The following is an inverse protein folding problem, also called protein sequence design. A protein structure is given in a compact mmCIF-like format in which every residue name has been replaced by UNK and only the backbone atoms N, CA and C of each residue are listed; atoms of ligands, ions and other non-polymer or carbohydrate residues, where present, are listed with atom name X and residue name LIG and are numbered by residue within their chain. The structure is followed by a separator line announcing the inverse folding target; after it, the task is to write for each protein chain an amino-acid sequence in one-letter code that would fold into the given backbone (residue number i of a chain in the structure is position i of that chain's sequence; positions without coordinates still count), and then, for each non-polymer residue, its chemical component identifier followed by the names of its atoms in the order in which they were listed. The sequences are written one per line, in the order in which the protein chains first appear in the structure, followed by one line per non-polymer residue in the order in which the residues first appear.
data_IF_315955548664
#
_entry.id   IF_315955548664
#
_cell.length_a   1.000
_cell.length_b   1.000
_cell.length_c   1.000
_cell.angle_alpha   90.00
_cell.angle_beta   90.00
_cell.angle_gamma   90.00
#
_symmetry.space_group_name_H-M   'P 1'
#
loop_
_entity.id
_entity.type
_entity.pdbx_description
1 polymer ?
#
# COMPACT_ATOMS: atom_id res chain seq x y z
N UNK A 1 16.97 -58.40 33.94
CA UNK A 1 15.64 -58.90 34.68
C UNK A 1 14.43 -59.91 34.27
N UNK A 2 14.40 -61.10 34.40
CA UNK A 2 13.46 -62.09 33.80
C UNK A 2 12.19 -61.91 35.27
N UNK A 3 11.28 -61.75 35.07
CA UNK A 3 10.23 -62.47 36.20
C UNK A 3 8.80 -62.59 34.93
N UNK A 4 8.38 -63.40 34.47
CA UNK A 4 6.65 -63.29 34.33
C UNK A 4 5.83 -63.72 35.21
N UNK A 5 4.54 -63.51 35.50
CA UNK A 5 3.82 -63.99 36.10
C UNK A 5 2.42 -64.25 35.21
N UNK A 6 1.52 -65.30 35.91
CA UNK A 6 -0.08 -64.94 35.93
C UNK A 6 -0.88 -65.35 36.88
N UNK A 7 -1.97 -64.72 37.06
CA UNK A 7 -3.04 -65.21 36.27
C UNK A 7 -4.27 -64.89 37.38
N UNK A 8 -5.92 -64.95 36.73
CA UNK A 8 -6.68 -66.15 35.90
C UNK A 8 -7.98 -64.87 35.43
N UNK A 9 -9.11 -65.82 34.65
CA UNK A 9 -10.38 -65.72 35.10
C UNK A 9 -10.48 -64.67 36.20
N UNK A 10 -12.33 -64.43 36.02
CA UNK A 10 -13.29 -64.32 35.33
C UNK A 10 -14.29 -63.44 35.91
N UNK A 11 -15.00 -63.19 34.47
CA UNK A 11 -16.26 -62.94 34.79
C UNK A 11 -17.29 -62.58 33.51
N UNK A 12 -18.46 -63.37 33.06
CA UNK A 12 -19.26 -63.03 32.11
C UNK A 12 -20.78 -62.47 32.68
N UNK A 13 -20.89 -60.89 31.98
CA UNK A 13 -21.95 -60.53 32.13
C UNK A 13 -22.50 -59.70 30.79
N UNK A 14 -23.60 -60.15 30.25
CA UNK A 14 -23.98 -59.65 29.18
C UNK A 14 -25.04 -58.79 29.33
N UNK A 15 -24.99 -57.69 29.47
CA UNK A 15 -26.23 -56.92 29.66
C UNK A 15 -26.13 -55.24 28.52
N UNK A 16 -27.46 -55.42 28.06
CA UNK A 16 -27.68 -54.21 27.07
C UNK A 16 -28.53 -53.42 27.53
N UNK A 17 -28.44 -51.88 28.12
CA UNK A 17 -28.97 -50.54 28.17
C UNK A 17 -28.62 -49.39 27.31
N UNK A 18 -29.84 -49.08 26.60
CA UNK A 18 -29.40 -47.77 25.90
C UNK A 18 -29.43 -46.61 26.12
N UNK A 19 -29.37 -45.47 25.69
CA UNK A 19 -29.36 -43.95 25.79
C UNK A 19 -29.24 -43.53 27.02
N UNK A 20 -27.17 -42.71 27.29
CA UNK A 20 -28.31 -41.41 26.86
C UNK A 20 -26.61 -40.30 27.31
N UNK A 21 -27.18 -39.24 25.86
CA UNK A 21 -25.85 -38.12 25.74
C UNK A 21 -26.34 -37.13 26.64
N UNK A 22 -24.90 -37.49 27.41
CA UNK A 22 -25.01 -36.04 27.93
C UNK A 22 -23.27 -34.96 27.31
N UNK A 23 -23.56 -34.49 26.52
CA UNK A 23 -22.61 -33.68 26.21
C UNK A 23 -22.04 -32.07 26.88
N UNK A 24 -21.07 -32.09 27.88
CA UNK A 24 -20.46 -31.08 28.04
C UNK A 24 -19.41 -30.23 27.62
N UNK A 25 -20.51 -29.04 26.83
CA UNK A 25 -19.78 -28.39 25.80
C UNK A 25 -19.03 -27.37 26.64
N UNK A 26 -17.23 -27.96 26.77
CA UNK A 26 -16.39 -26.98 27.52
C UNK A 26 -15.70 -26.10 26.84
N UNK A 27 -16.31 -24.86 26.96
CA UNK A 27 -16.13 -23.51 26.01
C UNK A 27 -14.63 -23.12 26.17
N UNK A 28 -13.47 -23.72 25.48
CA UNK A 28 -12.57 -23.09 25.09
C UNK A 28 -12.26 -21.72 24.37
N UNK A 29 -12.25 -20.49 25.53
CA UNK A 29 -12.25 -19.38 24.87
C UNK A 29 -10.46 -18.88 24.55
N UNK A 30 -10.37 -19.77 23.41
CA UNK A 30 -8.93 -19.12 22.98
C UNK A 30 -8.74 -18.33 22.00
N UNK A 31 -9.06 -17.46 22.13
CA UNK A 31 -8.97 -16.04 21.33
C UNK A 31 -7.50 -15.96 20.95
N UNK A 32 -7.04 -15.79 19.85
CA UNK A 32 -5.94 -15.76 19.10
C UNK A 32 -6.26 -15.00 18.30
N UNK A 33 -6.25 -13.09 18.75
CA UNK A 33 -6.29 -12.28 17.50
C UNK A 33 -5.04 -12.38 16.21
N UNK A 34 -5.59 -13.62 15.47
CA UNK A 34 -5.00 -14.31 14.27
C UNK A 34 -4.88 -12.75 13.53
N UNK A 35 -4.28 -11.80 13.83
CA UNK A 35 -3.79 -10.64 12.10
C UNK A 35 -3.76 -10.72 10.91
N UNK A 36 -5.07 -10.29 9.95
CA UNK A 36 -4.66 -10.71 8.86
C UNK A 36 -4.07 -11.39 8.35
N UNK A 37 -4.23 -12.91 7.80
CA UNK A 37 -3.78 -13.30 6.88
C UNK A 37 -3.58 -12.97 6.03
N UNK A 38 -2.73 -13.38 5.17
CA UNK A 38 -2.45 -12.88 3.80
C UNK A 38 -2.91 -13.30 2.53
N UNK A 39 -3.89 -12.32 2.13
CA UNK A 39 -4.52 -12.93 1.01
C UNK A 39 -3.59 -13.91 0.30
N UNK A 40 -4.47 -14.95 -0.82
CA UNK A 40 -3.08 -16.03 -1.25
C UNK A 40 -2.57 -15.09 -2.55
N UNK A 41 -1.32 -15.59 -2.51
CA UNK A 41 -0.18 -15.02 -3.11
C UNK A 41 -0.08 -16.15 -4.23
N UNK A 42 -1.33 -15.87 -4.78
CA UNK A 42 -1.63 -17.02 -6.38
C UNK A 42 -2.74 -16.13 -7.40
N UNK A 43 -1.90 -15.99 -8.76
CA UNK A 43 -2.87 -15.31 -9.19
C UNK A 43 -2.15 -13.85 -9.39
N UNK A 44 -2.48 -12.68 -10.20
CA UNK A 44 -2.45 -11.49 -10.53
C UNK A 44 -1.61 -11.00 -9.45
N UNK A 45 -0.45 -10.78 -9.54
CA UNK A 45 0.27 -9.47 -8.10
C UNK A 45 -0.30 -8.23 -8.29
N UNK A 46 -1.40 -7.57 -8.64
CA UNK A 46 -1.53 -6.57 -8.22
C UNK A 46 -2.84 -6.89 -7.02
N UNK A 47 -3.11 -8.21 -6.98
CA UNK A 47 -3.93 -8.72 -6.13
C UNK A 47 -3.56 -9.20 -4.72
N UNK A 48 -2.29 -8.89 -4.24
CA UNK A 48 -1.91 -10.02 -3.21
C UNK A 48 -1.60 -8.87 -2.44
N UNK A 49 -2.07 -9.35 -1.03
CA UNK A 49 -2.24 -8.34 0.22
C UNK A 49 -1.14 -8.48 1.35
N UNK A 50 -0.34 -7.16 1.18
CA UNK A 50 0.94 -7.06 2.45
C UNK A 50 0.39 -7.08 3.40
N UNK A 51 0.76 -7.45 4.69
CA UNK A 51 0.23 -7.23 6.39
C UNK A 51 0.43 -5.99 6.51
N UNK A 52 1.33 -4.78 6.48
CA UNK A 52 1.23 -3.77 6.13
C UNK A 52 0.11 -2.92 5.92
N UNK A 53 -0.91 -3.43 4.95
CA UNK A 53 -1.60 -2.56 4.33
C UNK A 53 -2.57 -2.35 5.83
N UNK A 54 -2.67 -3.15 6.76
CA UNK A 54 -3.74 -2.75 7.19
C UNK A 54 -3.74 -1.80 8.26
N UNK A 55 -2.16 -0.87 8.49
CA UNK A 55 -1.78 -0.03 8.97
C UNK A 55 -1.49 1.21 7.93
N UNK A 56 -2.19 1.06 6.45
CA UNK A 56 -1.97 2.33 5.39
C UNK A 56 -3.29 3.13 5.47
N UNK A 57 -3.52 4.08 4.78
CA UNK A 57 -4.65 4.77 4.87
C UNK A 57 -5.47 4.35 3.28
N UNK A 58 -6.74 3.82 2.95
CA UNK A 58 -6.90 3.32 1.61
C UNK A 58 -7.32 4.39 0.78
N UNK A 59 -7.43 3.85 -0.29
CA UNK A 59 -7.77 5.28 -1.75
C UNK A 59 -8.79 6.19 -1.54
N UNK A 60 -9.91 5.32 -0.74
CA UNK A 60 -11.32 6.16 -0.38
C UNK A 60 -11.20 6.85 1.12
N UNK A 61 -10.16 6.76 1.83
CA UNK A 61 -10.00 7.05 2.59
C UNK A 61 -8.88 8.64 2.56
N UNK A 62 -7.74 8.24 1.69
CA UNK A 62 -6.95 9.32 0.82
C UNK A 62 -7.99 10.58 -0.13
N UNK A 63 -9.01 9.92 -0.64
CA UNK A 63 -9.83 10.58 -0.97
C UNK A 63 -10.84 11.50 -0.27
N UNK A 64 -11.09 10.87 0.98
CA UNK A 64 -11.81 11.87 2.10
C UNK A 64 -10.94 12.37 2.49
N UNK A 65 -9.99 12.29 3.35
CA UNK A 65 -9.26 13.76 3.67
C UNK A 65 -8.93 14.54 2.68
N UNK A 66 -8.39 14.27 1.31
CA UNK A 66 -7.99 15.18 -0.06
C UNK A 66 -9.55 16.46 0.07
N UNK A 67 -10.67 15.83 -0.04
CA UNK A 67 -11.64 16.55 -0.41
C UNK A 67 -12.14 17.26 1.38
N UNK A 68 -11.99 17.15 2.24
CA UNK A 68 -12.09 17.53 3.32
C UNK A 68 -11.38 18.69 3.81
N UNK A 69 -9.99 18.73 3.45
CA UNK A 69 -8.76 19.62 3.29
C UNK A 69 -9.11 20.52 2.31
N UNK A 70 -9.60 20.29 0.91
CA UNK A 70 -10.06 21.11 -0.12
C UNK A 70 -11.08 21.75 0.71
N UNK A 71 -12.13 21.64 0.78
CA UNK A 71 -13.20 22.52 1.57
C UNK A 71 -12.65 23.45 2.79
N UNK A 72 -11.95 22.83 3.73
CA UNK A 72 -11.77 23.83 4.54
C UNK A 72 -10.24 24.71 4.04
N UNK A 73 -9.78 24.50 2.87
CA UNK A 73 -9.12 25.84 2.42
C UNK A 73 -10.16 26.70 1.80
N UNK A 74 -10.86 26.27 1.08
CA UNK A 74 -11.76 26.69 0.35
C UNK A 74 -12.86 27.92 1.47
N UNK A 75 -13.11 27.28 2.34
CA UNK A 75 -13.91 28.20 2.96
C UNK A 75 -12.95 29.07 4.07
N UNK A 76 -11.37 28.85 4.08
CA UNK A 76 -11.12 29.94 5.11
C UNK A 76 -10.15 30.84 3.90
N UNK A 77 -10.06 30.48 2.84
CA UNK A 77 -9.74 31.51 1.57
C UNK A 77 -11.14 32.90 1.33
N UNK A 78 -12.16 32.15 1.42
CA UNK A 78 -13.55 33.06 1.16
C UNK A 78 -13.86 33.48 2.50
N UNK A 79 -13.36 33.60 3.67
CA UNK A 79 -13.26 34.11 5.04
C UNK A 79 -11.85 34.98 4.74
N UNK A 80 -11.36 35.56 3.76
CA UNK A 80 -10.49 36.70 3.44
C UNK A 80 -11.01 36.92 2.23
N UNK A 81 -12.04 37.01 1.24
CA UNK A 81 -12.53 37.67 0.36
C UNK A 81 -12.22 36.48 -1.28
N UNK A 82 -11.16 35.64 -0.94
CA UNK A 82 -10.87 35.24 -2.27
C UNK A 82 -11.41 34.02 -2.62
N UNK A 83 -12.39 33.90 -4.31
CA UNK A 83 -12.93 32.65 -4.62
C UNK A 83 -11.88 31.86 -5.09
N UNK A 84 -10.94 31.24 -3.98
CA UNK A 84 -9.93 29.95 -4.35
C UNK A 84 -10.53 28.87 -5.01
N UNK A 85 -10.20 28.21 -5.81
CA UNK A 85 -10.57 27.27 -7.28
C UNK A 85 -9.41 25.76 -6.29
N UNK A 86 -9.80 24.90 -5.97
CA UNK A 86 -8.27 23.53 -5.81
C UNK A 86 -8.14 23.19 -6.63
N UNK A 87 -7.23 23.02 -7.22
CA UNK A 87 -6.57 22.50 -8.18
C UNK A 87 -6.74 20.50 -8.25
N UNK A 88 -6.99 19.91 -9.46
CA UNK A 88 -7.66 18.91 -9.64
C UNK A 88 -7.14 17.68 -8.87
N UNK A 89 -7.28 16.61 -8.31
CA UNK A 89 -6.40 15.69 -8.00
C UNK A 89 -5.58 14.65 -9.02
N UNK A 90 -4.53 14.58 -8.87
CA UNK A 90 -3.94 13.87 -9.74
C UNK A 90 -4.11 12.60 -10.56
N UNK A 91 -4.23 11.85 -11.22
CA UNK A 91 -4.89 10.99 -11.18
C UNK A 91 -3.45 9.67 -11.07
N UNK A 92 -3.76 8.38 -10.71
CA UNK A 92 -3.07 7.50 -10.81
C UNK A 92 -2.15 7.16 -11.93
N UNK A 93 -1.34 7.10 -11.98
CA UNK A 93 -0.27 7.05 -13.40
C UNK A 93 0.32 5.72 -12.75
N UNK A 94 0.27 4.64 -13.45
CA UNK A 94 1.73 3.14 -13.13
C UNK A 94 0.67 2.22 -12.38
N UNK A 95 1.33 1.51 -11.13
CA UNK A 95 0.86 0.62 -9.96
C UNK A 95 -0.58 1.25 -9.81
N UNK A 96 -1.14 0.13 -9.43
CA UNK A 96 -2.90 0.34 -9.16
C UNK A 96 -2.96 0.43 -7.16
N UNK A 97 -2.32 -0.69 -7.05
CA UNK A 97 -2.27 -1.41 -5.93
C UNK A 97 -0.64 -1.34 -5.12
N UNK A 98 -0.34 -1.90 -4.20
CA UNK A 98 0.76 -1.77 -3.10
C UNK A 98 1.78 -2.65 -3.71
N UNK A 99 1.46 -3.94 -4.06
CA UNK A 99 1.98 -4.67 -4.77
C UNK A 99 2.67 -5.42 -5.97
N UNK A 100 1.20 -3.84 -7.07
CA UNK A 100 0.57 -4.56 -8.42
C UNK A 100 2.59 -4.55 -9.19
N UNK A 101 3.32 -3.52 -9.05
CA UNK A 101 4.99 -3.41 -9.79
C UNK A 101 5.92 -3.59 -8.68
N UNK A 102 5.67 -3.89 -7.62
CA UNK A 102 6.10 -3.65 -6.40
C UNK A 102 7.80 -4.96 -6.57
N UNK A 103 6.76 -6.03 -7.23
CA UNK A 103 8.22 -7.53 -7.47
C UNK A 103 8.30 -7.26 -9.33
N UNK A 104 7.85 -6.04 -9.38
CA UNK A 104 8.03 -5.56 -11.22
C UNK A 104 7.11 -6.11 -12.11
N UNK A 105 7.10 -5.86 -13.11
CA UNK A 105 6.06 -6.03 -13.70
C UNK A 105 5.29 -7.50 -14.19
N UNK A 106 4.14 -7.41 -14.62
CA UNK A 106 3.79 -8.94 -14.79
C UNK A 106 2.42 -8.90 -16.02
N UNK A 107 1.88 -8.13 -16.59
CA UNK A 107 1.06 -8.13 -17.84
C UNK A 107 1.74 -8.42 -18.72
N UNK A 108 1.87 -9.64 -19.52
CA UNK A 108 2.43 -9.42 -20.57
C UNK A 108 1.62 -9.43 -21.68
N UNK A 109 -0.03 -8.83 -22.10
CA UNK A 109 -0.10 -7.88 -22.84
C UNK A 109 0.27 -6.74 -22.94
N UNK A 110 -0.23 -5.77 -21.67
CA UNK A 110 0.22 -4.25 -21.61
C UNK A 110 1.82 -4.25 -21.62
N UNK A 111 3.15 -5.25 -21.88
CA UNK A 111 4.12 -4.86 -21.74
C UNK A 111 4.52 -5.91 -23.67
N UNK A 112 3.75 -6.06 -23.78
CA UNK A 112 3.92 -5.96 -25.67
C UNK A 112 3.45 -4.75 -26.43
N UNK A 113 2.34 -4.20 -25.55
CA UNK A 113 2.19 -2.31 -25.82
C UNK A 113 2.87 -1.70 -25.68
N UNK A 114 3.39 -1.54 -24.69
CA UNK A 114 4.22 -0.53 -23.75
C UNK A 114 5.57 -0.63 -23.21
N UNK A 115 6.16 -2.06 -23.26
CA UNK A 115 7.20 -2.34 -22.43
C UNK A 115 7.01 -2.05 -20.95
N UNK A 116 7.60 -1.31 -20.63
CA UNK A 116 7.80 -1.09 -18.96
C UNK A 116 7.04 0.16 -18.29
N UNK A 117 6.55 0.56 -19.30
CA UNK A 117 5.60 2.17 -19.19
C UNK A 117 4.25 1.76 -18.53
N UNK A 118 3.37 3.42 -17.92
CA UNK A 118 2.79 3.16 -17.99
C UNK A 118 1.73 3.12 -18.83
N UNK A 119 0.44 3.37 -18.96
CA UNK A 119 -0.24 3.72 -20.07
C UNK A 119 -0.45 5.11 -20.68
N UNK A 120 0.27 5.55 -21.60
CA UNK A 120 0.07 6.91 -22.09
C UNK A 120 -0.96 7.50 -22.40
N UNK A 121 -2.29 7.15 -22.41
CA UNK A 121 -3.26 7.55 -21.18
C UNK A 121 -3.32 7.98 -20.12
N UNK A 122 -3.05 7.31 -19.49
CA UNK A 122 -2.93 7.88 -17.91
C UNK A 122 -1.56 9.10 -17.74
N UNK A 123 -0.51 9.20 -18.25
CA UNK A 123 0.53 10.08 -18.64
C UNK A 123 -0.76 11.29 -19.17
N UNK A 124 -0.98 11.08 -19.93
CA UNK A 124 -1.46 12.14 -20.74
C UNK A 124 -2.47 12.61 -19.68
N UNK A 125 -3.57 12.14 -19.17
CA UNK A 125 -4.25 12.21 -17.89
C UNK A 125 -3.79 13.14 -16.64
N UNK A 126 -2.59 12.69 -16.50
CA UNK A 126 -1.80 13.11 -15.40
C UNK A 126 -1.09 14.55 -15.69
N UNK A 127 -0.64 14.29 -16.81
CA UNK A 127 -0.02 15.96 -17.58
C UNK A 127 -0.34 17.25 -17.73
N UNK A 128 -1.96 16.76 -18.14
CA UNK A 128 -3.27 18.06 -18.00
C UNK A 128 -3.55 17.98 -16.88
N UNK A 129 -3.66 17.37 -16.19
CA UNK A 129 -4.15 17.59 -14.47
C UNK A 129 -2.90 18.39 -13.47
N UNK A 130 -1.76 17.72 -14.32
CA UNK A 130 -0.43 18.70 -13.32
C UNK A 130 -0.80 20.21 -14.12
N UNK A 131 -0.74 20.50 -15.05
CA UNK A 131 -0.50 21.46 -16.16
C UNK A 131 -1.80 22.79 -15.46
N UNK A 132 -2.98 21.96 -15.11
CA UNK A 132 -3.89 22.69 -14.59
C UNK A 132 -3.75 23.09 -12.95
N UNK A 133 -2.96 21.82 -12.23
CA UNK A 133 -3.10 22.59 -11.27
C UNK A 133 -1.25 23.29 -11.16
N UNK A 134 -0.71 23.58 -12.22
CA UNK A 134 0.18 24.57 -12.12
C UNK A 134 -0.59 25.65 -12.18
N UNK A 135 -1.42 25.75 -13.14
CA UNK A 135 -2.26 27.38 -13.20
C UNK A 135 -3.05 28.19 -11.67
N UNK A 136 -3.33 27.37 -11.04
CA UNK A 136 -4.27 27.37 -9.80
C UNK A 136 -2.80 28.56 -8.92
N UNK A 137 -1.98 27.68 -8.88
CA UNK A 137 -0.68 28.30 -8.00
C UNK A 137 0.05 29.73 -8.90
N UNK A 138 -0.59 29.85 -10.08
CA UNK A 138 -0.55 31.01 -10.87
C UNK A 138 -0.98 32.25 -10.64
N UNK A 139 -1.75 32.34 -9.88
CA UNK A 139 -2.47 33.53 -9.23
C UNK A 139 -1.60 34.68 -8.93
N UNK A 140 -1.93 35.47 -9.52
CA UNK A 140 -0.58 37.14 -9.46
C UNK A 140 -1.24 37.54 -8.59
N UNK A 141 -2.06 37.19 -7.70
CA UNK A 141 -1.88 38.13 -6.51
C UNK A 141 -1.54 37.62 -5.38
N UNK A 142 -0.50 37.75 -4.89
CA UNK A 142 0.24 37.75 -3.94
C UNK A 142 -0.38 37.66 -2.68
N UNK A 143 -1.66 38.62 -1.99
CA UNK A 143 -2.32 38.37 -0.83
C UNK A 143 -2.89 37.04 -1.17
N UNK A 144 -3.34 36.97 -2.09
CA UNK A 144 -4.14 35.22 -1.82
C UNK A 144 -3.15 34.50 -1.78
N UNK A 145 -1.96 34.20 -2.83
CA UNK A 145 -0.85 33.43 -2.34
C UNK A 145 -0.40 33.39 -0.61
N UNK A 146 -0.24 34.66 -0.05
CA UNK A 146 -0.11 35.43 0.94
C UNK A 146 -0.82 34.56 1.90
N UNK A 147 -2.36 34.38 1.96
CA UNK A 147 -3.34 33.87 2.67
C UNK A 147 -3.09 32.40 2.61
N UNK A 148 -2.80 31.58 1.57
CA UNK A 148 -3.32 30.33 1.39
C UNK A 148 -1.89 29.87 1.92
N UNK A 149 -0.65 30.25 1.81
CA UNK A 149 0.60 30.05 2.75
C UNK A 149 0.59 30.51 3.97
N UNK A 150 0.14 31.68 4.01
CA UNK A 150 0.51 31.95 5.37
C UNK A 150 1.99 33.07 5.22
N UNK A 151 2.31 33.49 4.37
CA UNK A 151 3.66 33.86 4.44
C UNK A 151 3.26 36.19 4.11
N UNK A 152 1.68 36.01 3.98
CA UNK A 152 1.19 37.02 4.64
C UNK A 152 0.88 36.89 6.12
N UNK A 153 1.38 38.08 7.12
CA UNK A 153 0.66 38.10 8.55
C UNK A 153 -1.16 38.51 8.97
N UNK A 154 -1.23 39.61 7.79
CA UNK A 154 -2.63 40.18 7.75
C UNK A 154 -3.20 40.40 6.64
N UNK A 155 -4.21 40.58 6.07
CA UNK A 155 -4.77 41.24 5.18
C UNK A 155 -6.40 41.76 5.31
N UNK A 156 -6.27 42.99 5.30
CA UNK A 156 -7.30 44.26 5.30
C UNK A 156 -8.06 43.99 7.07
N UNK A 157 -6.97 43.73 7.79
CA UNK A 157 -7.44 43.60 9.16
C UNK A 157 -7.51 42.37 9.79
N UNK A 158 -7.29 41.51 9.08
CA UNK A 158 -7.82 39.73 9.36
C UNK A 158 -6.49 39.29 9.30
N UNK A 159 -6.38 38.70 10.40
CA UNK A 159 -4.85 38.18 10.67
C UNK A 159 -5.06 36.52 9.93
N UNK A 160 -3.77 36.29 8.95
CA UNK A 160 -3.49 35.10 8.68
C UNK A 160 -3.18 34.01 9.58
N UNK A 161 -4.01 32.59 9.44
CA UNK A 161 -3.67 31.51 10.24
C UNK A 161 -2.52 31.33 9.80
N UNK A 162 -1.25 31.04 11.12
CA UNK A 162 -0.14 30.09 10.82
C UNK A 162 0.10 28.92 9.97
N UNK A 163 0.70 29.55 9.11
CA UNK A 163 0.58 28.68 7.83
C UNK A 163 -0.08 28.32 6.89
N UNK A 164 -0.89 29.85 6.73
CA UNK A 164 -2.15 30.25 5.59
C UNK A 164 -3.32 28.79 5.85
N UNK A 165 -4.08 29.18 5.12
CA UNK A 165 -5.48 28.44 4.95
C UNK A 165 -5.09 27.28 4.96
N UNK A 166 -3.99 26.55 4.07
CA UNK A 166 -3.34 24.96 3.92
C UNK A 166 -2.94 24.83 5.49
N UNK A 167 -2.47 25.42 5.95
CA UNK A 167 -1.96 25.14 7.64
C UNK A 167 -3.03 25.26 8.50
N UNK A 168 -4.03 25.92 8.24
CA UNK A 168 -5.68 26.04 9.26
C UNK A 168 -6.16 24.43 8.78
N UNK A 169 -6.13 24.03 7.69
CA UNK A 169 -6.85 22.66 7.16
C UNK A 169 -5.86 21.67 7.95
N UNK A 170 -4.61 21.45 7.46
CA UNK A 170 -3.85 20.51 7.89
C UNK A 170 -4.17 20.34 9.23
N UNK A 171 -3.96 21.16 10.22
CA UNK A 171 -4.03 20.74 11.69
C UNK A 171 -5.54 20.76 12.19
N UNK A 172 -6.62 21.11 11.12
CA UNK A 172 -8.15 20.68 11.64
C UNK A 172 -8.28 19.51 11.34
N UNK A 173 -7.52 18.46 10.34
CA UNK A 173 -7.84 17.49 10.01
C UNK A 173 -7.02 16.40 10.62
N UNK A 174 -5.77 16.88 11.51
CA UNK A 174 -4.53 16.54 11.88
C UNK A 174 -3.83 15.75 10.75
N UNK A 175 -3.19 16.25 9.71
CA UNK A 175 -1.81 15.39 8.81
C UNK A 175 -1.27 14.44 9.59
N UNK A 176 -0.83 14.80 10.79
CA UNK A 176 0.68 13.98 11.11
C UNK A 176 0.17 12.72 11.21
N UNK A 177 -1.25 12.35 11.60
CA UNK A 177 -1.87 11.30 11.92
C UNK A 177 -2.05 10.38 10.27
N UNK A 178 -2.02 11.07 9.07
CA UNK A 178 -2.28 10.73 7.94
C UNK A 178 -1.90 10.29 7.52
N UNK A 179 -0.35 10.38 7.39
CA UNK A 179 1.66 10.29 6.83
C UNK A 179 1.26 8.58 7.06
N UNK A 180 1.16 7.96 8.01
CA UNK A 180 1.05 6.51 8.48
C UNK A 180 2.37 6.21 8.54
N UNK A 181 3.49 7.17 8.94
CA UNK A 181 4.68 6.70 8.29
C UNK A 181 5.61 5.18 9.13
N UNK A 182 5.07 5.53 10.68
CA UNK A 182 5.75 3.79 10.66
C UNK A 182 5.00 2.79 10.00
N UNK A 183 3.91 2.83 9.22
CA UNK A 183 4.10 1.73 8.60
C UNK A 183 4.53 1.84 7.28
N UNK A 184 4.67 2.99 6.59
CA UNK A 184 5.48 3.30 5.43
C UNK A 184 6.34 2.65 5.59
N UNK A 185 7.42 3.07 6.63
CA UNK A 185 8.70 3.04 7.02
C UNK A 185 9.21 1.56 7.25
N UNK A 186 8.12 0.60 8.44
CA UNK A 186 8.58 -0.50 8.59
C UNK A 186 8.19 -1.72 6.70
N UNK A 187 6.97 -1.09 6.20
CA UNK A 187 7.18 -1.87 4.62
C UNK A 187 8.39 -1.69 4.07
N UNK A 188 8.70 -0.77 3.79
CA UNK A 188 10.11 -0.53 2.93
C UNK A 188 11.16 -1.30 3.39
N UNK A 189 11.38 -1.14 4.35
CA UNK A 189 12.32 -1.81 5.21
C UNK A 189 12.27 -3.33 5.57
N UNK A 190 11.50 -4.09 4.94
CA UNK A 190 10.73 -5.02 5.26
C UNK A 190 11.31 -5.88 3.40
N UNK A 191 10.69 -4.86 2.77
CA UNK A 191 10.97 -4.64 1.27
C UNK A 191 12.06 -5.13 0.89
N UNK A 192 13.22 -4.44 1.28
CA UNK A 192 14.50 -4.10 1.55
C UNK A 192 15.61 -4.76 2.14
N UNK A 193 15.02 -5.54 3.06
CA UNK A 193 15.40 -6.80 3.44
C UNK A 193 15.17 -8.05 3.59
N UNK A 194 13.93 -8.28 2.40
CA UNK A 194 13.36 -9.55 1.71
C UNK A 194 14.24 -9.50 0.58
N UNK A 195 15.30 -8.70 -0.27
CA UNK A 195 16.25 -8.72 -0.85
C UNK A 195 17.36 -9.76 -0.60
N UNK A 196 17.22 -9.73 1.14
CA UNK A 196 18.75 -10.86 1.53
C UNK A 196 18.13 -12.17 2.32
N UNK A 197 17.02 -12.37 2.11
CA UNK A 197 16.73 -13.69 2.37
C UNK A 197 16.77 -14.73 1.19
N UNK A 198 17.78 -15.69 1.25
CA UNK A 198 18.10 -16.90 0.72
C UNK A 198 17.67 -17.62 -0.44
N UNK A 199 16.53 -17.58 -0.46
CA UNK A 199 15.13 -17.85 -1.21
C UNK A 199 15.24 -16.94 -2.19
N UNK A 200 15.16 -15.34 -1.76
CA UNK A 200 14.96 -14.53 -2.60
C UNK A 200 15.93 -14.51 -3.41
N UNK A 201 17.12 -14.41 -2.61
CA UNK A 201 18.41 -14.07 -3.60
C UNK A 201 18.90 -15.57 -4.67
N UNK A 202 18.27 -16.58 -4.41
CA UNK A 202 18.34 -17.48 -5.06
C UNK A 202 17.10 -17.40 -6.34
N UNK A 203 16.16 -16.90 -6.20
CA UNK A 203 15.19 -16.51 -7.07
C UNK A 203 15.55 -15.59 -7.81
N UNK A 204 16.43 -14.01 -7.55
CA UNK A 204 16.78 -13.36 -8.16
C UNK A 204 17.89 -14.31 -9.12
N UNK A 205 18.61 -14.81 -8.59
CA UNK A 205 20.03 -15.42 -9.71
C UNK A 205 19.31 -16.67 -10.33
N UNK A 206 18.18 -17.26 -10.40
CA UNK A 206 17.44 -17.73 -11.45
C UNK A 206 16.82 -17.40 -12.50
N UNK A 207 15.92 -15.83 -11.49
CA UNK A 207 15.71 -15.12 -13.06
C UNK A 207 16.92 -14.32 -13.66
N UNK A 208 18.09 -13.72 -13.61
CA UNK A 208 18.99 -13.47 -14.15
C UNK A 208 19.53 -13.85 -15.07
N UNK A 209 19.93 -15.73 -14.68
CA UNK A 209 20.46 -16.77 -15.89
C UNK A 209 19.17 -17.10 -16.51
N UNK A 210 17.47 -16.89 -16.34
CA UNK A 210 16.86 -16.80 -17.38
C UNK A 210 16.68 -15.61 -18.43
N UNK A 211 17.22 -14.43 -18.04
CA UNK A 211 17.43 -13.28 -18.91
C UNK A 211 18.46 -13.04 -19.65
N UNK A 212 19.53 -13.73 -19.18
CA UNK A 212 20.58 -14.18 -19.79
C UNK A 212 20.74 -14.97 -20.78
N UNK A 213 20.35 -16.23 -20.91
CA UNK A 213 19.90 -16.67 -21.82
C UNK A 213 19.21 -16.02 -23.06
N UNK A 214 18.76 -14.74 -22.98
CA UNK A 214 17.81 -14.32 -23.86
C UNK A 214 18.68 -13.04 -24.39
N UNK A 215 20.05 -13.06 -24.06
CA UNK A 215 21.24 -12.00 -24.29
C UNK A 215 20.86 -10.95 -23.12
N UNK A 216 20.26 -10.82 -21.89
CA UNK A 216 20.28 -9.44 -21.16
C UNK A 216 20.95 -9.74 -19.54
N UNK A 217 21.93 -8.87 -19.56
CA UNK A 217 22.42 -9.12 -18.19
C UNK A 217 22.01 -7.94 -16.94
N UNK A 218 21.17 -8.82 -16.27
CA UNK A 218 20.77 -8.07 -15.15
C UNK A 218 20.83 -8.78 -14.39
N UNK A 219 21.42 -8.18 -12.76
CA UNK A 219 21.88 -9.04 -11.68
C UNK A 219 20.36 -8.85 -10.46
N UNK A 220 19.27 -8.15 -10.63
CA UNK A 220 18.06 -8.47 -9.76
C UNK A 220 16.96 -8.19 -10.83
N UNK A 221 15.77 -8.03 -10.31
CA UNK A 221 14.60 -7.89 -11.37
C UNK A 221 13.98 -6.80 -11.58
N UNK A 222 14.30 -5.65 -10.79
CA UNK A 222 13.86 -4.60 -10.75
C UNK A 222 15.23 -3.53 -12.20
N UNK A 223 16.39 -3.94 -11.69
CA UNK A 223 17.69 -3.80 -12.40
C UNK A 223 17.27 -3.64 -14.07
N UNK A 224 15.97 -4.27 -14.41
CA UNK A 224 15.22 -4.88 -15.78
C UNK A 224 14.65 -3.01 -16.15
N UNK A 225 13.67 -3.13 -15.35
CA UNK A 225 12.51 -1.57 -15.46
C UNK A 225 13.20 -0.83 -14.94
N UNK A 226 14.21 -0.83 -14.36
CA UNK A 226 15.01 1.04 -13.72
C UNK A 226 16.01 1.05 -14.53
N UNK A 227 16.57 0.17 -15.97
CA UNK A 227 17.26 0.58 -16.84
C UNK A 227 17.16 1.95 -17.84
N UNK A 228 18.06 2.98 -17.55
CA UNK A 228 18.06 3.84 -17.83
C UNK A 228 18.32 4.59 -19.20
N UNK A 229 18.37 3.23 -20.20
CA UNK A 229 17.84 3.27 -21.81
C UNK A 229 16.31 3.27 -21.81
N UNK A 230 15.30 2.58 -20.89
CA UNK A 230 14.33 2.74 -20.99
C UNK A 230 13.54 4.39 -20.39
N UNK A 231 14.25 4.90 -20.08
CA UNK A 231 13.69 6.12 -19.59
C UNK A 231 12.94 7.03 -20.41
N UNK A 232 13.07 7.06 -21.87
CA UNK A 232 12.55 8.02 -22.38
C UNK A 232 10.82 8.17 -23.00
N UNK A 233 10.00 8.97 -22.82
CA UNK A 233 8.55 8.43 -23.19
C UNK A 233 8.11 7.70 -24.48
N UNK A 234 8.98 7.40 -25.23
CA UNK A 234 8.95 6.66 -26.20
C UNK A 234 9.21 5.36 -26.11
N UNK A 235 8.47 4.67 -25.88
CA UNK A 235 7.85 3.16 -26.01
C UNK A 235 9.23 2.24 -27.49
N UNK A 236 10.32 1.95 -27.45
CA UNK A 236 11.29 1.24 -28.23
C UNK A 236 10.63 -0.33 -28.50
N UNK A 237 11.30 -0.87 -29.32
CA UNK A 237 11.36 -2.40 -29.39
C UNK A 237 12.01 -3.13 -28.61
N UNK A 238 13.21 -2.97 -28.44
CA UNK A 238 13.91 -3.71 -27.50
C UNK A 238 13.32 -3.25 -26.17
N UNK A 239 12.53 -2.13 -25.77
CA UNK A 239 11.79 -2.00 -24.13
C UNK A 239 10.89 -3.29 -24.24
N UNK A 240 10.20 -3.59 -25.20
CA UNK A 240 8.98 -4.41 -25.26
C UNK A 240 9.48 -5.67 -25.26
N UNK A 241 10.36 -6.29 -26.24
CA UNK A 241 11.03 -6.97 -26.12
C UNK A 241 12.28 -7.65 -25.09
N UNK A 242 12.33 -7.00 -24.12
CA UNK A 242 12.96 -7.11 -22.68
C UNK A 242 12.31 -7.10 -21.34
N UNK A 243 11.24 -6.33 -21.49
CA UNK A 243 10.29 -6.56 -20.60
C UNK A 243 9.01 -7.73 -20.68
N UNK A 244 8.93 -8.21 -22.37
CA UNK A 244 8.26 -9.80 -22.36
C UNK A 244 8.93 -10.77 -22.08
N UNK A 245 10.41 -10.75 -22.43
CA UNK A 245 11.60 -11.65 -21.80
C UNK A 245 11.34 -11.86 -20.28
N UNK A 246 11.15 -10.56 -19.70
CA UNK A 246 11.23 -10.32 -18.52
C UNK A 246 10.18 -11.03 -17.68
N UNK A 247 8.87 -10.93 -17.90
CA UNK A 247 7.82 -11.39 -17.45
C UNK A 247 7.82 -12.92 -17.46
N UNK A 248 8.16 -13.71 -18.51
CA UNK A 248 8.49 -14.85 -19.29
C UNK A 248 9.68 -15.49 -17.99
N UNK A 249 10.67 -14.64 -17.69
CA UNK A 249 11.36 -14.78 -16.59
C UNK A 249 11.04 -14.75 -15.49
N UNK A 250 9.95 -14.22 -15.30
CA UNK A 250 9.22 -14.10 -14.04
C UNK A 250 8.86 -15.67 -13.34
N UNK A 251 7.72 -15.46 -14.52
CA UNK A 251 6.60 -17.09 -14.49
C UNK A 251 7.48 -18.22 -14.51
N UNK A 252 8.35 -18.36 -14.89
CA UNK A 252 9.43 -19.82 -15.25
C UNK A 252 10.22 -19.90 -13.65
N UNK A 253 10.38 -18.71 -13.11
CA UNK A 253 11.34 -18.53 -11.52
C UNK A 253 10.63 -18.38 -10.29
N UNK A 254 9.40 -18.02 -10.09
CA UNK A 254 8.70 -17.31 -9.00
C UNK A 254 8.77 -16.38 -8.36
N UNK A 255 9.83 -15.39 -8.72
CA UNK A 255 10.71 -14.44 -8.12
C UNK A 255 9.67 -13.70 -7.24
N UNK A 256 8.58 -13.27 -7.95
CA UNK A 256 8.13 -12.09 -7.86
C UNK A 256 7.67 -12.69 -6.40
N UNK A 257 6.28 -14.49 -6.34
CA UNK A 257 6.11 -14.64 -5.37
C UNK A 257 7.00 -15.09 -4.13
N UNK A 258 7.79 -15.61 -4.47
CA UNK A 258 8.67 -15.96 -3.35
C UNK A 258 9.35 -14.44 -2.66
N UNK A 259 9.86 -13.29 -3.42
CA UNK A 259 9.74 -11.84 -2.53
C UNK A 259 8.61 -11.65 -2.06
N UNK A 260 7.44 -11.56 -2.20
CA UNK A 260 6.76 -11.50 -1.38
C UNK A 260 6.19 -12.18 -0.63
N UNK A 261 6.55 -13.65 -0.30
CA UNK A 261 6.32 -14.39 0.97
C UNK A 261 7.51 -13.94 1.79
N UNK A 262 8.81 -13.85 2.01
CA UNK A 262 9.68 -13.04 2.55
C UNK A 262 9.48 -11.78 3.14
N UNK A 263 8.82 -10.75 2.12
CA UNK A 263 8.42 -9.80 2.51
C UNK A 263 7.59 -9.42 3.96
N UNK A 264 6.37 -10.55 3.58
CA UNK A 264 4.76 -10.64 4.39
C UNK A 264 6.00 -11.30 5.42
N UNK A 265 6.44 -12.30 5.73
CA UNK A 265 6.80 -12.84 6.64
C UNK A 265 7.78 -12.01 7.61
N UNK A 266 8.44 -11.12 7.03
CA UNK A 266 9.29 -9.38 7.73
C UNK A 266 8.41 -8.79 7.97
N UNK A 267 7.64 -8.44 7.48
CA UNK A 267 6.10 -7.07 7.80
C UNK A 267 5.48 -8.03 8.88
N UNK A 268 5.53 -8.70 9.40
CA UNK A 268 4.62 -10.03 10.64
C UNK A 268 5.73 -9.48 11.72
N UNK A 269 6.45 -9.97 11.62
CA UNK A 269 7.71 -9.44 12.74
C UNK A 269 7.61 -8.45 13.27
N UNK A 270 7.93 -7.33 12.00
CA UNK A 270 7.70 -5.33 12.51
C UNK A 270 6.51 -5.22 12.94
N UNK A 271 5.23 -5.77 12.39
CA UNK A 271 3.76 -5.62 13.33
C UNK A 271 3.89 -6.18 14.59
N UNK A 272 4.34 -7.09 14.77
CA UNK A 272 4.27 -7.66 16.28
C UNK A 272 5.26 -6.91 16.85
N UNK A 273 6.72 -6.35 16.77
CA UNK A 273 7.31 -5.88 17.68
C UNK A 273 7.03 -4.41 17.64
N UNK A 274 6.08 -3.56 16.60
CA UNK A 274 5.58 -2.51 16.65
C UNK A 274 3.60 -2.16 16.58
N UNK A 275 3.45 -3.02 17.16
CA UNK A 275 1.95 -3.52 17.32
C UNK A 275 1.19 -2.03 18.04
N UNK A 276 1.74 -1.88 18.94
CA UNK A 276 1.23 -0.64 19.51
C UNK A 276 1.43 0.63 19.36
N UNK A 277 2.23 1.03 18.23
CA UNK A 277 2.82 2.43 18.01
C UNK A 277 1.62 2.12 16.39
N UNK A 278 1.61 0.98 15.75
CA UNK A 278 0.99 0.94 14.46
C UNK A 278 -0.71 1.06 15.12
N UNK A 279 -1.13 0.31 15.73
CA UNK A 279 -2.63 0.31 16.45
C UNK A 279 -2.69 2.31 16.20
N UNK A 280 -1.86 2.97 17.48
CA UNK A 280 -1.95 4.26 17.61
C UNK A 280 -2.16 5.23 16.83
N UNK A 281 -1.39 4.60 15.72
CA UNK A 281 -1.22 5.70 14.21
C UNK A 281 -2.51 5.37 13.52
N UNK A 282 -3.39 4.17 13.53
CA UNK A 282 -4.07 3.47 12.64
C UNK A 282 -5.28 4.17 13.27
N UNK A 283 -5.82 4.55 14.80
CA UNK A 283 -6.46 5.04 16.04
C UNK A 283 -6.44 6.63 15.26
N UNK A 284 -5.43 6.89 15.19
CA UNK A 284 -5.32 8.61 15.04
C UNK A 284 -6.03 8.94 13.08
N UNK A 285 -5.92 8.18 12.74
CA UNK A 285 -5.78 8.10 10.62
C UNK A 285 -7.42 7.98 10.83
N UNK A 286 -8.08 6.88 11.34
CA UNK A 286 -9.70 6.67 11.86
C UNK A 286 -10.09 7.75 12.24
N UNK A 287 -9.80 8.42 13.08
CA UNK A 287 -10.67 9.74 13.62
C UNK A 287 -9.92 10.81 12.77
N UNK A 288 -9.30 10.87 12.06
CA UNK A 288 -8.90 12.39 10.73
C UNK A 288 -10.07 11.63 9.93
N UNK A 289 -10.25 10.33 9.43
CA UNK A 289 -11.13 9.85 8.18
C UNK A 289 -12.72 9.98 9.06
N UNK A 290 -13.23 9.87 10.07
CA UNK A 290 -14.09 10.14 10.73
C UNK A 290 -14.76 11.95 10.54
N UNK A 291 -13.57 12.30 10.46
CA UNK A 291 -13.89 14.08 10.63
C UNK A 291 -13.84 14.56 9.68
N UNK A 292 -13.51 13.88 8.38
CA UNK A 292 -12.70 14.61 7.02
C UNK A 292 -14.49 14.04 6.22
N UNK A 293 -14.93 12.72 6.78
CA UNK A 293 -15.90 12.11 6.23
C UNK A 293 -17.37 12.97 6.63
N UNK A 294 -17.64 13.57 7.98
CA UNK A 294 -18.61 14.63 8.31
C UNK A 294 -17.97 15.82 7.75
N UNK A 295 -17.22 16.34 7.24
CA UNK A 295 -16.84 17.84 6.66
C UNK A 295 -17.46 17.89 5.63
N UNK A 296 -17.03 16.46 5.04
CA UNK A 296 -17.73 16.30 3.30
C UNK A 296 -19.11 16.15 3.29
N UNK A 297 -19.34 15.52 4.41
CA UNK A 297 -21.10 15.35 3.98
C UNK A 297 -22.02 16.27 5.01
N UNK A 298 -21.31 17.40 5.18
CA UNK A 298 -21.72 18.59 5.61
C UNK A 298 -21.64 19.90 4.59
N UNK A 299 -21.50 19.74 3.55
CA UNK A 299 -21.08 20.27 2.30
C UNK A 299 -21.40 19.77 1.54
N UNK A 300 -23.03 18.93 1.44
CA UNK A 300 -23.40 18.63 0.21
C UNK A 300 -25.24 19.25 0.86
#
# INVERSE_FOLDING_TARGET
MFKRFRMCRAGAGLLVTAALSVSVAGCSSGGQDDGPAPTSASGDPATWVLPIQAYLPTDEEQQQLSQAKKLLVGDCMKGFGFNWVPAPDLPKVGPKTLTDWRYGIHDMNLSRERGYKPAATEMAAYDAALKEGAQDRSSSDKAEIGVLNGTSEDVDGRKVPKGGCIGAANRKINTAAIEARTAIDLGNGAFIKAKQDPAVVKAFAAWSGCMKKSGYDYKEPLDASDNPKFGSEDVTAEEISTATTDITCRDRTDVARIWFKAEAALQKQAIEQHAEQLQTDRRALDTAVKKASKLVSAAK
#
